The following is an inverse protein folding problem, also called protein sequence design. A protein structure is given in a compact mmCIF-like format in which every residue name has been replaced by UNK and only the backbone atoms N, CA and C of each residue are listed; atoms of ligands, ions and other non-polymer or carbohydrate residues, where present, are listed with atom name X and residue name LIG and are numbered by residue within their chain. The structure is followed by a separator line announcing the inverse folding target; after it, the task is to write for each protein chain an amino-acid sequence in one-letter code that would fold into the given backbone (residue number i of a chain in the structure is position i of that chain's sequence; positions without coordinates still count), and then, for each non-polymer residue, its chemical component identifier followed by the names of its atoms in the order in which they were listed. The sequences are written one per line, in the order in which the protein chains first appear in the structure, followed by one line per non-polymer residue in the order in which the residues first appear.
data_IF_201737667766
#
_entry.id   IF_201737667766
#
_cell.length_a   1.000
_cell.length_b   1.000
_cell.length_c   1.000
_cell.angle_alpha   90.00
_cell.angle_beta   90.00
_cell.angle_gamma   90.00
#
_symmetry.space_group_name_H-M   'P 1'
#
loop_
_entity.id
_entity.type
_entity.pdbx_description
1 polymer ?
#
# COMPACT_ATOMS: atom_id res chain seq x y z
N UNK A 1 -7.01 19.61 -5.10
CA UNK A 1 -5.32 20.32 -4.30
C UNK A 1 -4.33 18.89 -4.52
N UNK A 2 -2.92 19.76 -4.38
CA UNK A 2 -2.29 18.69 -4.14
C UNK A 2 -1.98 18.09 -3.08
N UNK A 3 -1.72 17.10 -2.42
CA UNK A 3 -1.29 16.67 -1.11
C UNK A 3 -0.26 16.08 -1.06
N UNK A 4 0.55 16.15 0.50
CA UNK A 4 1.36 15.26 0.80
C UNK A 4 1.14 13.88 1.45
N UNK A 5 1.96 12.60 1.38
CA UNK A 5 1.56 11.53 1.58
C UNK A 5 2.31 10.68 2.59
N UNK A 6 1.39 10.84 3.98
CA UNK A 6 2.07 10.44 5.20
C UNK A 6 1.92 8.99 5.08
N UNK A 7 0.54 8.35 4.90
CA UNK A 7 0.58 6.70 4.71
C UNK A 7 0.20 6.14 3.41
N UNK A 8 0.41 4.92 2.97
CA UNK A 8 -0.30 4.28 1.82
C UNK A 8 -0.14 2.61 2.09
N UNK A 9 -1.69 2.60 2.18
CA UNK A 9 -2.55 0.91 2.28
C UNK A 9 -2.44 0.19 1.24
N UNK A 10 -2.49 -1.01 1.27
CA UNK A 10 -2.33 -1.91 0.16
C UNK A 10 -3.83 -3.05 0.51
N UNK A 11 -4.43 -3.48 -0.10
CA UNK A 11 -5.17 -5.01 0.28
C UNK A 11 -4.93 -5.85 -0.04
N UNK A 12 -4.87 -6.80 0.36
CA UNK A 12 -3.69 -7.89 0.26
C UNK A 12 -4.51 -9.10 0.89
N UNK A 13 -4.15 -10.36 0.08
CA UNK A 13 -4.68 -12.01 0.66
C UNK A 13 -4.26 -11.99 1.65
N UNK A 14 -5.18 -12.73 2.82
CA UNK A 14 -5.28 -13.27 4.45
C UNK A 14 -4.08 -13.67 4.13
N UNK A 15 -3.88 -14.82 3.34
CA UNK A 15 -2.57 -15.98 3.41
C UNK A 15 -1.40 -15.62 3.03
N UNK A 16 -1.03 -13.63 2.45
CA UNK A 16 -0.14 -13.09 2.46
C UNK A 16 0.60 -12.76 3.48
N UNK A 17 0.17 -12.42 4.59
CA UNK A 17 0.87 -11.97 5.73
C UNK A 17 2.32 -12.61 5.79
N UNK A 18 3.15 -11.69 5.98
CA UNK A 18 4.71 -12.20 6.12
C UNK A 18 5.32 -12.22 4.26
N UNK A 19 4.41 -12.04 3.20
CA UNK A 19 5.06 -12.31 2.08
C UNK A 19 6.14 -11.19 1.69
N UNK A 20 6.08 -10.21 2.54
CA UNK A 20 7.05 -8.45 2.43
C UNK A 20 8.21 -8.63 2.44
N UNK A 21 9.27 -9.41 1.89
CA UNK A 21 10.49 -9.69 2.11
C UNK A 21 11.64 -8.03 2.65
N UNK A 22 10.86 -7.32 1.21
CA UNK A 22 11.82 -5.78 1.63
C UNK A 22 10.49 -4.82 0.64
N UNK A 23 10.88 -3.51 0.98
CA UNK A 23 9.79 -2.47 0.14
C UNK A 23 10.94 -1.17 -0.34
N UNK A 24 10.81 -0.40 -1.05
CA UNK A 24 11.37 0.55 -1.25
C UNK A 24 10.31 1.81 -2.12
N UNK A 25 10.46 3.22 -1.51
CA UNK A 25 9.62 3.91 -2.31
C UNK A 25 10.70 4.99 -2.77
N UNK A 26 10.73 5.29 -4.06
CA UNK A 26 11.84 5.84 -4.78
C UNK A 26 13.06 5.62 -4.77
N UNK A 27 13.34 4.30 -4.89
CA UNK A 27 14.45 3.61 -4.45
C UNK A 27 14.91 3.59 -2.95
N UNK A 28 14.60 4.42 -1.83
CA UNK A 28 14.16 4.48 -0.29
C UNK A 28 13.89 3.08 0.52
N UNK A 29 14.55 2.57 0.76
CA UNK A 29 14.29 1.10 1.66
C UNK A 29 13.02 1.69 2.54
N UNK A 30 12.06 0.94 3.09
CA UNK A 30 11.21 1.69 3.75
C UNK A 30 10.40 0.30 4.68
N UNK A 31 9.75 0.40 5.56
CA UNK A 31 9.19 -1.20 6.37
C UNK A 31 8.12 -0.77 6.50
N UNK A 32 7.43 -1.79 5.64
CA UNK A 32 5.47 -1.68 6.13
C UNK A 32 5.10 -3.07 7.01
N UNK A 33 3.97 -3.00 7.44
CA UNK A 33 3.19 -3.50 8.07
C UNK A 33 1.86 -4.34 8.11
N UNK A 34 1.62 -5.54 8.47
CA UNK A 34 0.41 -6.09 7.96
C UNK A 34 -0.29 -5.70 9.03
N UNK A 35 -1.75 -4.90 9.08
CA UNK A 35 -2.97 -5.44 9.95
C UNK A 35 -3.89 -6.43 8.97
N UNK A 36 -4.99 -7.09 10.33
CA UNK A 36 -6.05 -7.95 9.72
C UNK A 36 -6.60 -7.09 10.82
N UNK A 37 -8.07 -6.81 10.01
CA UNK A 37 -9.56 -6.19 10.71
C UNK A 37 -10.73 -7.14 10.35
N UNK A 38 -11.32 -7.45 10.98
CA UNK A 38 -12.69 -8.12 10.80
C UNK A 38 -13.90 -7.16 11.65
N UNK A 39 -14.88 -6.87 10.68
CA UNK A 39 -16.17 -6.39 10.69
C UNK A 39 -17.12 -7.39 10.42
N UNK A 40 -17.28 -7.59 11.70
CA UNK A 40 -18.87 -9.11 11.17
C UNK A 40 -18.22 -9.87 11.08
N UNK A 41 -18.65 -10.62 9.24
CA UNK A 41 -18.08 -11.83 9.26
C UNK A 41 -17.01 -11.39 8.12
N UNK A 42 -16.81 -10.34 7.68
CA UNK A 42 -15.54 -10.09 6.60
C UNK A 42 -14.35 -9.84 7.36
N UNK A 43 -12.97 -10.80 6.85
CA UNK A 43 -11.98 -10.61 7.35
C UNK A 43 -10.85 -10.22 5.89
N UNK A 44 -10.34 -8.57 6.50
CA UNK A 44 -9.60 -8.14 5.30
C UNK A 44 -8.07 -8.18 6.04
N UNK A 45 -7.29 -8.01 5.04
CA UNK A 45 -5.95 -7.67 5.29
C UNK A 45 -5.11 -6.77 4.56
N UNK A 46 -4.64 -6.06 5.04
CA UNK A 46 -4.01 -4.79 4.51
C UNK A 46 -2.29 -4.81 4.80
N UNK A 47 -1.53 -4.18 3.96
CA UNK A 47 -0.12 -3.88 4.00
C UNK A 47 -0.08 -2.51 3.98
N UNK A 48 0.37 -2.30 4.78
CA UNK A 48 0.52 -0.44 5.58
C UNK A 48 2.02 -0.07 5.63
N UNK A 49 2.43 1.02 4.75
CA UNK A 49 3.40 1.90 4.72
C UNK A 49 3.52 3.32 5.72
N UNK A 50 3.18 3.16 6.68
CA UNK A 50 3.21 4.17 7.63
C UNK A 50 4.21 5.51 7.69
N UNK A 51 3.84 6.50 7.87
CA UNK A 51 4.85 7.48 8.20
C UNK A 51 6.15 7.61 6.71
N UNK A 52 5.28 7.69 5.10
CA UNK A 52 6.08 7.93 4.50
C UNK A 52 6.78 9.63 4.53
N UNK A 53 5.91 10.59 4.81
CA UNK A 53 6.64 11.74 4.96
C UNK A 53 7.17 12.28 3.40
N UNK A 54 6.12 11.71 2.33
CA UNK A 54 6.81 12.52 1.54
C UNK A 54 5.82 14.00 1.26
N UNK A 55 6.48 14.72 0.99
CA UNK A 55 5.91 16.54 0.80
C UNK A 55 4.78 16.27 -0.37
N UNK A 56 4.00 17.09 -0.50
CA UNK A 56 3.44 17.83 -1.65
C UNK A 56 4.72 17.87 -2.97
N UNK A 57 5.25 18.13 -2.73
CA UNK A 57 6.55 18.99 -4.12
C UNK A 57 6.88 17.33 -4.53
N UNK A 58 7.35 16.74 -3.91
CA UNK A 58 7.86 15.38 -4.04
C UNK A 58 6.65 14.24 -4.86
N UNK A 59 5.65 14.53 -4.09
CA UNK A 59 4.09 13.79 -4.93
C UNK A 59 3.89 13.92 -6.38
N UNK A 60 3.95 15.53 -6.51
CA UNK A 60 3.44 16.09 -7.23
C UNK A 60 4.21 16.01 -8.84
N UNK A 61 5.91 15.95 -8.37
CA UNK A 61 6.92 15.75 -9.43
C UNK A 61 7.07 14.64 -10.49
N UNK A 62 6.87 13.47 -9.82
CA UNK A 62 6.99 12.31 -10.56
C UNK A 62 6.44 11.41 -10.66
N UNK A 63 5.20 11.26 -9.79
CA UNK A 63 4.60 9.88 -9.22
C UNK A 63 5.56 9.00 -8.37
N UNK A 64 5.06 8.08 -7.46
CA UNK A 64 5.87 7.87 -6.42
C UNK A 64 6.01 6.10 -7.16
N UNK A 65 7.45 5.70 -7.22
CA UNK A 65 7.76 4.07 -7.59
C UNK A 65 7.61 3.70 -5.97
N UNK A 66 6.65 2.64 -5.84
CA UNK A 66 6.62 1.15 -4.79
C UNK A 66 7.22 0.35 -5.25
N UNK A 67 8.52 -0.22 -4.79
CA UNK A 67 9.22 -1.67 -4.76
C UNK A 67 9.06 -2.70 -4.11
N UNK A 68 8.37 -3.99 -4.40
CA UNK A 68 8.32 -4.89 -3.22
C UNK A 68 9.19 -5.73 -3.66
N UNK A 69 9.61 -6.92 -3.25
CA UNK A 69 10.22 -8.27 -2.76
C UNK A 69 9.13 -8.98 -2.09
N UNK A 70 8.82 -9.73 -2.59
CA UNK A 70 7.65 -10.61 -2.30
C UNK A 70 8.21 -12.31 -2.32
N UNK A 71 8.02 -12.90 -1.45
CA UNK A 71 8.25 -14.26 -0.89
C UNK A 71 6.93 -15.53 -1.17
N UNK A 72 6.95 -16.14 -1.29
CA UNK A 72 6.37 -17.46 -0.55
C UNK A 72 5.40 -17.20 0.49
N UNK A 73 4.16 -17.34 0.80
CA UNK A 73 3.21 -18.07 -0.76
C UNK A 73 2.68 -16.83 -1.48
N UNK A 74 2.73 -15.68 -1.83
CA UNK A 74 2.22 -14.50 -2.84
C UNK A 74 3.72 -14.16 -3.02
N UNK A 75 4.41 -14.68 -3.89
CA UNK A 75 5.83 -14.54 -4.55
C UNK A 75 5.69 -13.70 -5.97
N UNK A 76 4.26 -13.26 -6.43
CA UNK A 76 3.87 -12.63 -7.72
C UNK A 76 2.24 -11.74 -7.13
N UNK A 77 2.63 -10.31 -7.67
CA UNK A 77 1.85 -9.25 -7.26
C UNK A 77 0.51 -9.65 -7.70
N UNK A 78 0.04 -10.45 -8.50
CA UNK A 78 -1.19 -11.07 -9.00
C UNK A 78 -1.90 -11.72 -7.36
N UNK A 79 -0.67 -12.13 -6.79
CA UNK A 79 -1.12 -13.38 -5.45
C UNK A 79 -0.88 -12.56 -4.22
N UNK A 80 -0.43 -11.72 -4.32
CA UNK A 80 -0.04 -10.85 -2.98
C UNK A 80 -1.87 -9.44 -2.94
N UNK A 81 -1.83 -9.68 -4.02
CA UNK A 81 -3.62 -8.00 -4.21
C UNK A 81 -4.50 -8.68 -4.06
N UNK A 82 -5.08 -8.61 -3.51
CA UNK A 82 -6.66 -8.89 -3.23
C UNK A 82 -7.39 -8.80 -4.62
N UNK A 83 -7.53 -9.61 -5.56
CA UNK A 83 -9.00 -9.21 -6.76
C UNK A 83 -7.49 -9.41 -7.62
N UNK A 84 -6.55 -9.95 -7.84
CA UNK A 84 -5.87 -11.10 -9.07
C UNK A 84 -5.29 -10.34 -10.12
N UNK A 85 -4.86 -9.33 -9.53
CA UNK A 85 -3.77 -8.34 -10.30
C UNK A 85 -3.62 -6.39 -10.83
N UNK A 86 -4.39 -5.82 -9.45
CA UNK A 86 -4.44 -5.12 -9.46
C UNK A 86 -4.62 -4.45 -8.04
N UNK A 87 -3.72 -3.96 -7.45
CA UNK A 87 -3.81 -3.64 -5.41
C UNK A 87 -4.97 -2.30 -5.45
N UNK A 88 -5.94 -3.10 -4.98
CA UNK A 88 -6.81 -2.01 -4.08
C UNK A 88 -5.93 -1.11 -3.45
N UNK A 89 -6.01 -0.23 -3.35
CA UNK A 89 -4.95 1.21 -2.42
C UNK A 89 -5.59 2.34 -2.02
N UNK A 90 -5.19 2.73 -0.79
CA UNK A 90 -5.72 3.78 -0.09
C UNK A 90 -4.25 4.73 0.27
N UNK A 91 -4.75 5.75 -0.58
CA UNK A 91 -3.57 7.35 0.10
C UNK A 91 -4.14 7.98 1.48
N UNK A 92 -3.07 8.34 2.57
CA UNK A 92 -3.66 9.48 3.57
C UNK A 92 -2.55 10.24 3.43
N UNK A 93 -3.31 11.57 2.95
CA UNK A 93 -2.19 12.94 3.36
C UNK A 93 -2.03 13.11 5.05
N UNK A 94 -1.42 13.86 5.59
CA UNK A 94 -1.25 14.46 7.27
C UNK A 94 -2.37 15.39 7.99
N UNK A 95 -3.46 15.89 6.97
CA UNK A 95 -4.31 16.46 7.59
C UNK A 95 -5.25 15.75 7.95
N UNK A 96 -5.74 14.40 6.90
CA UNK A 96 -6.75 13.87 7.45
C UNK A 96 -6.66 12.82 8.49
N UNK A 97 -7.55 12.54 9.82
CA UNK A 97 -7.29 11.65 11.05
C UNK A 97 -8.62 10.40 10.75
N UNK A 98 -9.17 10.63 9.91
CA UNK A 98 -10.09 9.68 9.42
C UNK A 98 -10.51 9.28 8.36
N UNK A 99 -10.09 9.61 7.30
CA UNK A 99 -10.62 9.19 5.73
C UNK A 99 -9.32 9.37 4.93
N UNK A 100 -9.62 8.49 4.17
CA UNK A 100 -8.50 7.96 3.24
C UNK A 100 -8.67 9.17 1.89
N UNK A 101 -7.50 9.67 1.23
CA UNK A 101 -8.11 10.63 0.31
C UNK A 101 -8.35 10.34 -1.35
N UNK A 102 -7.89 9.10 -1.43
CA UNK A 102 -8.52 8.62 -2.56
C UNK A 102 -8.40 6.72 -2.76
N UNK A 103 -9.28 6.20 -3.43
CA UNK A 103 -9.77 4.89 -3.69
C UNK A 103 -9.11 4.57 -4.87
N UNK A 104 -8.07 4.27 -5.44
CA UNK A 104 -7.85 3.68 -6.98
C UNK A 104 -7.50 2.24 -6.93
N UNK A 105 -7.57 1.54 -8.43
CA UNK A 105 -7.35 0.70 -8.65
C UNK A 105 -6.20 0.63 -9.53
N UNK A 106 -4.66 0.03 -9.02
CA UNK A 106 -3.13 0.39 -9.50
C UNK A 106 -3.07 -1.10 -10.40
N UNK A 107 -3.26 -0.75 -11.93
CA UNK A 107 -3.23 -1.76 -13.22
C UNK A 107 -1.41 -1.31 -13.37
N UNK A 108 -0.88 -2.64 -13.42
CA UNK A 108 0.57 -2.60 -14.32
C UNK A 108 0.25 -2.66 -15.45
N UNK A 109 0.84 -1.70 -16.37
CA UNK A 109 1.12 -1.45 -17.91
C UNK A 109 1.35 -3.38 -18.38
#
# INVERSE_FOLDING_TARGET
EAMDLSKLELLVGGQCRGAVMAASVNGNTTYGAFATNTDGLDTVTTWKLPRLGLTQAQVAARGLALCLTLAPPCAALSDFCLGGGACRHAFLNSAESCCPTGDSLFTSP
#
